data_IF_212155442235
#
_entry.id   IF_212155442235
#
_cell.length_a   1.000
_cell.length_b   1.000
_cell.length_c   1.000
_cell.angle_alpha   90.00
_cell.angle_beta   90.00
_cell.angle_gamma   90.00
#
_symmetry.space_group_name_H-M   'P 1'
#
loop_
_entity.id
_entity.type
_entity.pdbx_description
1 polymer ?
#
# COMPACT_ATOMS: atom_id res chain seq x y z
N UNK A 1 27.59 -23.28 80.74
CA UNK A 1 27.20 -23.28 79.86
C UNK A 1 27.23 -24.10 78.60
N UNK A 2 26.34 -23.14 77.88
CA UNK A 2 25.73 -24.12 76.69
C UNK A 2 25.23 -22.44 75.79
N UNK A 3 25.98 -22.26 75.37
CA UNK A 3 26.05 -22.51 73.41
C UNK A 3 25.05 -21.73 72.64
N UNK A 4 25.09 -20.49 72.14
CA UNK A 4 24.66 -19.43 71.30
C UNK A 4 23.90 -20.00 70.05
N UNK A 5 22.90 -20.12 69.70
CA UNK A 5 22.71 -20.35 68.04
C UNK A 5 22.33 -18.86 67.92
N UNK A 6 23.14 -18.56 66.49
CA UNK A 6 22.69 -17.86 65.60
C UNK A 6 21.98 -18.56 64.52
N UNK A 7 21.14 -17.99 64.44
CA UNK A 7 19.84 -18.26 63.15
C UNK A 7 19.99 -16.92 62.03
N UNK A 8 20.98 -16.60 61.39
CA UNK A 8 21.02 -15.96 60.06
C UNK A 8 19.77 -16.56 58.99
N UNK A 9 18.59 -16.23 59.01
CA UNK A 9 17.78 -16.29 57.86
C UNK A 9 17.95 -15.75 57.07
N UNK A 10 18.46 -16.21 55.83
CA UNK A 10 18.91 -14.95 54.79
C UNK A 10 17.67 -14.89 54.20
N UNK A 11 17.37 -13.57 53.86
CA UNK A 11 16.40 -13.61 53.00
C UNK A 11 16.72 -13.25 51.29
N UNK A 12 16.74 -14.05 50.81
CA UNK A 12 17.15 -14.60 49.04
C UNK A 12 16.13 -13.26 48.08
N UNK A 13 16.54 -12.22 48.22
CA UNK A 13 15.76 -11.36 47.24
C UNK A 13 15.43 -12.39 46.12
N UNK A 14 14.84 -13.02 45.75
CA UNK A 14 14.07 -13.02 43.95
C UNK A 14 13.75 -12.20 43.40
N UNK A 15 14.32 -11.32 42.52
CA UNK A 15 13.81 -10.66 41.82
C UNK A 15 13.43 -11.15 40.48
N UNK A 16 12.33 -11.21 40.68
CA UNK A 16 11.07 -12.01 39.54
C UNK A 16 11.87 -10.96 38.34
N UNK A 17 12.13 -10.80 37.61
CA UNK A 17 12.25 -10.16 36.46
C UNK A 17 10.81 -10.56 35.77
N UNK A 18 9.51 -9.66 35.90
CA UNK A 18 8.33 -9.28 35.52
C UNK A 18 8.88 -9.13 33.99
N UNK A 19 8.96 -9.60 33.11
CA UNK A 19 8.83 -9.14 31.50
C UNK A 19 7.60 -8.58 31.66
N UNK A 20 7.56 -7.48 31.49
CA UNK A 20 6.15 -6.74 30.88
C UNK A 20 6.13 -7.57 29.34
N UNK A 21 5.37 -8.41 28.97
CA UNK A 21 5.40 -8.50 28.00
C UNK A 21 4.58 -7.20 27.37
N UNK A 22 4.65 -6.83 26.12
CA UNK A 22 3.68 -5.32 25.38
C UNK A 22 2.25 -5.93 25.83
N UNK A 23 1.58 -4.95 25.54
CA UNK A 23 -0.16 -5.01 26.11
C UNK A 23 -0.09 -6.34 24.68
N UNK A 24 -1.12 -6.69 24.84
CA UNK A 24 -1.63 -7.97 23.82
C UNK A 24 -2.75 -6.82 23.60
N UNK A 25 -2.43 -6.30 22.19
CA UNK A 25 -3.32 -5.70 21.28
C UNK A 25 -4.66 -7.34 21.00
N UNK A 26 -6.07 -7.37 20.97
CA UNK A 26 -6.89 -7.63 21.35
C UNK A 26 -6.70 -8.35 19.80
N UNK A 27 -6.20 -9.75 19.73
CA UNK A 27 -6.21 -10.90 18.67
C UNK A 27 -7.90 -10.55 18.57
N UNK A 28 -8.81 -9.94 17.75
CA UNK A 28 -9.53 -9.63 16.65
C UNK A 28 -9.41 -11.24 16.29
N UNK A 29 -10.34 -12.10 16.86
CA UNK A 29 -10.86 -14.00 15.84
C UNK A 29 -10.57 -13.35 14.69
N UNK A 30 -9.34 -13.43 13.54
CA UNK A 30 -8.69 -13.56 12.26
C UNK A 30 -9.72 -14.95 11.52
N UNK A 31 -11.32 -15.15 11.89
CA UNK A 31 -12.11 -15.79 10.85
C UNK A 31 -12.53 -15.11 9.42
N UNK A 32 -12.44 -16.20 8.80
CA UNK A 32 -12.71 -15.32 7.39
C UNK A 32 -11.30 -14.48 6.44
N UNK A 33 -10.28 -15.15 6.90
CA UNK A 33 -9.28 -14.97 5.37
C UNK A 33 -9.48 -15.66 4.36
N UNK A 34 -8.95 -15.03 3.56
CA UNK A 34 -9.24 -15.45 2.01
C UNK A 34 -8.02 -15.65 1.42
N UNK A 35 -7.05 -15.48 2.40
CA UNK A 35 -5.11 -15.98 1.83
C UNK A 35 -4.72 -15.27 2.74
N UNK A 36 -3.06 -15.78 2.98
CA UNK A 36 -2.24 -15.56 3.91
C UNK A 36 -1.68 -13.99 4.01
N UNK A 37 -1.96 -13.43 2.79
CA UNK A 37 -1.32 -12.39 2.97
C UNK A 37 -2.21 -11.28 4.42
N UNK A 38 -3.68 -11.89 4.16
CA UNK A 38 -4.34 -11.28 5.44
C UNK A 38 -4.45 -11.75 6.47
N UNK A 39 -3.29 -12.67 7.25
CA UNK A 39 -2.71 -13.08 8.15
C UNK A 39 -1.22 -12.32 8.32
N UNK A 40 -0.66 -12.00 7.28
CA UNK A 40 0.15 -10.78 7.69
C UNK A 40 0.57 -10.69 9.31
N UNK A 41 -0.70 -9.88 9.47
CA UNK A 41 -0.41 -9.67 11.20
C UNK A 41 -1.04 -10.25 12.34
N UNK A 42 -1.06 -11.87 11.91
CA UNK A 42 -1.02 -12.61 13.08
C UNK A 42 -0.67 -13.31 13.76
N UNK A 43 -0.34 -12.77 15.01
CA UNK A 43 0.80 -13.30 15.93
C UNK A 43 1.68 -14.65 15.73
N UNK A 44 2.88 -14.84 15.13
CA UNK A 44 3.79 -15.49 15.04
C UNK A 44 4.97 -15.78 15.30
N UNK A 45 5.98 -16.34 15.46
CA UNK A 45 7.18 -16.92 15.79
C UNK A 45 8.56 -16.67 14.75
N UNK A 46 9.46 -16.42 14.72
CA UNK A 46 10.25 -15.85 13.81
C UNK A 46 10.12 -17.59 13.27
N UNK A 47 10.95 -17.29 11.67
CA UNK A 47 10.97 -18.32 11.05
C UNK A 47 9.81 -19.74 10.69
N UNK A 48 8.60 -18.38 10.63
CA UNK A 48 7.28 -18.79 10.55
C UNK A 48 6.78 -17.92 9.06
N UNK A 49 5.97 -18.74 8.25
CA UNK A 49 5.03 -18.30 7.17
C UNK A 49 3.65 -18.01 7.97
N UNK A 50 3.28 -16.74 7.49
CA UNK A 50 1.27 -16.33 7.70
C UNK A 50 0.81 -17.60 6.66
N UNK A 51 -0.11 -18.44 7.15
CA UNK A 51 -1.18 -19.47 7.05
C UNK A 51 -2.60 -19.23 6.64
N UNK A 52 -3.31 -19.22 5.93
CA UNK A 52 -4.61 -19.35 5.79
C UNK A 52 -5.43 -20.58 5.45
N UNK A 53 -5.87 -21.46 6.62
CA UNK A 53 -6.37 -22.16 6.13
C UNK A 53 -7.85 -22.70 6.98
N UNK A 54 -8.75 -23.04 6.06
CA UNK A 54 -10.45 -23.00 6.33
C UNK A 54 -10.53 -21.56 6.65
N UNK A 55 -10.12 -20.44 6.68
CA UNK A 55 -10.55 -19.35 6.64
C UNK A 55 -10.26 -18.83 7.78
N UNK A 56 -9.27 -19.88 8.48
CA UNK A 56 -8.29 -19.37 9.64
C UNK A 56 -7.13 -18.89 9.36
N UNK A 57 -6.85 -17.82 9.82
CA UNK A 57 -5.07 -17.53 10.15
C UNK A 57 -4.35 -18.26 11.56
N UNK A 58 -3.13 -18.81 10.57
CA UNK A 58 -2.52 -19.38 11.28
C UNK A 58 -1.09 -19.40 10.66
N UNK A 59 -0.10 -20.35 11.36
CA UNK A 59 1.07 -20.18 10.71
C UNK A 59 2.09 -21.38 10.36
N UNK A 60 2.58 -21.33 9.68
CA UNK A 60 3.45 -22.78 9.18
C UNK A 60 5.08 -22.71 9.52
N UNK A 61 6.21 -23.61 9.61
CA UNK A 61 7.50 -23.16 9.92
C UNK A 61 8.10 -23.12 8.74
N UNK A 62 9.05 -22.41 8.21
CA UNK A 62 9.96 -22.36 7.26
C UNK A 62 10.52 -23.65 6.64
N UNK A 63 10.76 -24.27 5.87
CA UNK A 63 11.45 -24.94 5.51
C UNK A 63 13.12 -24.66 6.25
N UNK A 64 13.33 -26.29 6.43
CA UNK A 64 14.39 -26.55 7.35
C UNK A 64 13.98 -25.94 8.92
N UNK A 65 13.11 -25.66 9.33
CA UNK A 65 12.35 -25.50 10.98
C UNK A 65 11.06 -26.72 11.14
N UNK A 66 11.13 -27.08 12.41
CA UNK A 66 10.05 -27.93 13.04
C UNK A 66 9.16 -26.88 14.08
N UNK A 67 8.20 -27.22 13.95
CA UNK A 67 7.62 -26.62 15.22
C UNK A 67 7.57 -27.12 16.59
N UNK A 68 7.82 -26.54 17.42
CA UNK A 68 7.74 -26.74 19.06
C UNK A 68 7.10 -25.93 19.44
N UNK A 69 5.69 -26.29 20.14
CA UNK A 69 4.85 -25.44 20.76
C UNK A 69 4.65 -24.07 20.07
N UNK A 70 5.31 -22.90 20.50
CA UNK A 70 4.78 -21.58 19.97
C UNK A 70 5.95 -20.77 18.84
N UNK A 71 6.94 -21.91 18.95
CA UNK A 71 8.11 -21.89 18.21
C UNK A 71 8.82 -22.46 16.94
N UNK A 72 9.28 -21.94 15.90
CA UNK A 72 9.69 -22.64 15.02
C UNK A 72 11.59 -22.91 15.41
N UNK A 73 12.04 -23.92 15.81
CA UNK A 73 13.22 -24.39 15.42
C UNK A 73 14.12 -25.21 14.73
N UNK A 74 15.23 -25.28 13.94
CA UNK A 74 16.07 -25.65 13.10
C UNK A 74 15.94 -26.94 13.55
N UNK A 75 15.40 -27.77 12.37
CA UNK A 75 15.85 -29.16 12.27
C UNK A 75 17.79 -29.53 12.27
N UNK A 76 17.67 -30.01 13.57
CA UNK A 76 19.29 -30.27 13.24
C UNK A 76 19.63 -31.74 12.20
N UNK A 77 19.99 -31.02 10.78
CA UNK A 77 20.59 -32.03 10.19
C UNK A 77 21.59 -32.39 11.06
N UNK A 78 21.77 -33.93 11.36
CA UNK A 78 22.28 -34.92 11.77
C UNK A 78 23.32 -34.62 10.73
N UNK A 79 24.22 -34.08 11.08
CA UNK A 79 25.78 -33.94 10.06
C UNK A 79 26.20 -35.23 10.03
N UNK A 80 25.84 -36.05 9.08
CA UNK A 80 26.76 -37.24 8.31
C UNK A 80 27.84 -37.07 8.13
N UNK A 81 28.10 -37.18 9.44
CA UNK A 81 29.96 -37.73 9.12
C UNK A 81 30.32 -38.15 7.80
N UNK A 82 30.61 -37.15 6.49
CA UNK A 82 31.38 -37.51 5.68
C UNK A 82 32.72 -37.39 5.51
N UNK A 83 33.09 -38.78 5.55
CA UNK A 83 34.92 -39.16 5.46
C UNK A 83 35.50 -38.32 4.75
N UNK A 84 36.38 -37.75 5.09
CA UNK A 84 37.35 -37.05 3.96
C UNK A 84 38.41 -38.06 4.02
N UNK A 85 38.35 -38.64 2.73
CA UNK A 85 39.45 -39.03 2.03
C UNK A 85 39.63 -38.74 0.63
N UNK A 86 40.06 -37.48 0.54
CA UNK A 86 40.72 -37.52 -1.12
C UNK A 86 41.94 -36.28 -1.09
N UNK A 87 43.58 -36.88 -1.17
CA UNK A 87 44.13 -36.23 -1.47
C UNK A 87 44.36 -35.49 -2.37
N UNK A 88 44.76 -33.73 -2.53
CA UNK A 88 45.52 -33.11 -3.28
C UNK A 88 46.73 -31.81 -3.47
N UNK A 89 47.29 -32.49 -3.84
CA UNK A 89 49.08 -31.82 -3.52
C UNK A 89 48.48 -30.33 -4.27
N UNK A 90 49.75 -29.79 -2.97
CA UNK A 90 50.39 -28.24 -3.81
C UNK A 90 50.58 -27.78 -4.97
N UNK A 91 50.22 -26.64 -5.41
CA UNK A 91 50.99 -25.94 -6.26
C UNK A 91 51.22 -24.45 -5.95
N UNK A 92 52.54 -24.03 -6.24
CA UNK A 92 53.06 -22.69 -5.52
C UNK A 92 52.02 -21.21 -6.26
N UNK A 93 52.89 -20.52 -5.17
CA UNK A 93 53.09 -18.67 -5.57
C UNK A 93 53.31 -18.69 -7.01
N UNK A 94 52.46 -17.44 -6.92
CA UNK A 94 52.86 -16.59 -8.35
C UNK A 94 52.04 -15.35 -7.85
N UNK A 95 52.78 -14.30 -7.45
CA UNK A 95 51.91 -12.88 -8.09
C UNK A 95 52.49 -12.55 -8.61
N UNK A 96 51.14 -11.38 -9.56
CA UNK A 96 51.45 -10.53 -10.35
C UNK A 96 50.34 -9.42 -10.10
N UNK A 97 51.23 -8.49 -9.80
CA UNK A 97 50.89 -6.53 -9.52
C UNK A 97 50.54 -6.30 -10.93
N UNK A 98 49.27 -6.02 -11.42
CA UNK A 98 48.64 -5.49 -12.02
C UNK A 98 48.05 -4.26 -11.53
N UNK A 99 49.06 -2.93 -12.49
CA UNK A 99 48.72 -1.44 -12.15
C UNK A 99 47.50 -1.08 -13.26
N UNK A 100 46.91 -0.05 -12.51
CA UNK A 100 46.05 0.33 -13.58
C UNK A 100 46.22 1.46 -14.79
N UNK A 101 46.02 1.33 -15.72
CA UNK A 101 46.37 2.53 -16.78
C UNK A 101 45.33 2.98 -16.72
N UNK A 102 44.78 3.96 -16.78
CA UNK A 102 43.86 5.51 -17.10
C UNK A 102 43.82 5.39 -18.99
N UNK A 103 43.16 5.49 -19.72
CA UNK A 103 42.97 5.67 -20.91
C UNK A 103 41.38 6.37 -21.51
N UNK A 104 41.29 7.23 -21.31
CA UNK A 104 39.90 8.03 -21.70
C UNK A 104 39.94 8.48 -22.92
N UNK A 105 38.67 8.41 -23.76
CA UNK A 105 38.42 8.34 -25.31
C UNK A 105 38.33 9.79 -25.47
N UNK A 106 38.17 10.56 -26.62
CA UNK A 106 37.67 11.49 -26.81
C UNK A 106 36.50 11.85 -27.35
N UNK A 107 35.62 12.50 -26.96
CA UNK A 107 34.31 13.07 -27.85
C UNK A 107 35.00 13.64 -29.39
N UNK A 108 33.91 13.05 -30.48
CA UNK A 108 33.57 13.83 -31.37
C UNK A 108 32.70 14.99 -31.35
N UNK A 109 33.24 16.31 -31.35
CA UNK A 109 32.17 17.54 -32.09
C UNK A 109 32.27 17.74 -33.21
N UNK A 110 30.79 17.42 -33.60
CA UNK A 110 30.85 18.11 -35.28
C UNK A 110 29.32 19.76 -35.03
N UNK A 111 29.99 20.43 -35.14
CA UNK A 111 29.12 21.91 -35.44
C UNK A 111 28.96 22.28 -36.68
N UNK A 112 27.76 22.68 -37.59
CA UNK A 112 27.50 23.89 -38.74
C UNK A 112 27.03 23.11 -39.84
N UNK A 113 26.39 23.71 -40.67
CA UNK A 113 25.39 24.73 -40.82
C UNK A 113 24.86 24.56 -41.96
N UNK A 114 23.72 25.15 -42.57
CA UNK A 114 22.28 25.11 -43.04
C UNK A 114 22.15 25.20 -44.84
N UNK A 115 21.60 24.94 -45.60
CA UNK A 115 21.76 24.84 -47.09
C UNK A 115 20.05 25.20 -47.35
N UNK A 116 19.83 26.15 -48.09
CA UNK A 116 18.42 26.77 -48.10
C UNK A 116 18.09 26.54 -50.15
N UNK A 117 16.99 26.01 -50.52
CA UNK A 117 16.53 26.53 -51.50
C UNK A 117 17.07 25.61 -53.29
N UNK A 118 15.91 25.50 -54.10
CA UNK A 118 14.87 26.26 -53.99
C UNK A 118 13.62 25.31 -54.76
N UNK A 119 12.00 25.97 -54.63
CA UNK A 119 10.88 25.37 -55.69
C UNK A 119 11.12 24.95 -56.81
N UNK A 120 10.18 24.20 -57.29
CA UNK A 120 9.27 23.18 -58.39
C UNK A 120 8.56 22.32 -58.27
N UNK A 121 7.49 22.02 -57.81
CA UNK A 121 6.47 21.89 -59.14
C UNK A 121 5.94 20.87 -60.45
N UNK A 122 5.05 20.22 -59.67
CA UNK A 122 4.43 19.09 -60.67
C UNK A 122 4.75 18.13 -61.11
N UNK A 123 3.64 17.19 -60.81
CA UNK A 123 3.87 15.73 -61.33
C UNK A 123 2.34 14.68 -60.61
N UNK A 124 1.65 13.85 -60.85
CA UNK A 124 0.69 13.36 -60.63
C UNK A 124 1.26 11.66 -61.46
N UNK A 125 1.11 11.19 -60.65
CA UNK A 125 1.21 9.30 -60.76
C UNK A 125 0.68 8.60 -60.32
N UNK A 126 -0.77 7.82 -60.52
CA UNK A 126 -1.33 7.16 -60.48
C UNK A 126 -0.70 5.56 -59.84
N UNK A 127 -0.49 5.01 -59.17
CA UNK A 127 -0.04 3.55 -58.54
C UNK A 127 -1.14 3.06 -57.98
N UNK A 128 -1.35 1.41 -58.48
CA UNK A 128 -2.19 0.70 -58.19
C UNK A 128 -1.81 -0.09 -56.98
N UNK A 129 -2.48 0.00 -56.23
CA UNK A 129 -2.36 -1.33 -55.05
C UNK A 129 -2.88 -2.40 -55.09
N UNK A 130 -1.98 -3.38 -55.33
CA UNK A 130 -1.82 -4.73 -55.47
C UNK A 130 -2.41 -5.57 -54.62
N UNK A 131 -4.20 -5.90 -54.14
CA UNK A 131 -4.60 -6.81 -52.75
C UNK A 131 -3.97 -8.22 -52.72
N UNK A 132 -3.95 -8.80 -51.65
CA UNK A 132 -3.30 -10.28 -51.56
C UNK A 132 -4.62 -10.45 -51.25
N UNK A 133 -4.98 -11.51 -51.74
CA UNK A 133 -6.18 -12.96 -51.79
C UNK A 133 -5.90 -13.70 -50.95
N UNK A 134 -7.08 -13.44 -49.73
CA UNK A 134 -6.78 -14.74 -48.76
C UNK A 134 -8.21 -15.83 -48.76
N UNK A 135 -8.23 -16.65 -48.95
CA UNK A 135 -9.41 -17.84 -49.10
C UNK A 135 -9.76 -18.23 -48.17
N UNK A 136 -11.12 -18.30 -47.77
CA UNK A 136 -11.96 -19.00 -46.94
C UNK A 136 -11.86 -20.64 -46.44
N UNK A 137 -11.75 -20.64 -45.30
CA UNK A 137 -12.23 -22.71 -44.80
C UNK A 137 -13.36 -21.99 -43.47
N UNK A 138 -14.42 -22.34 -43.30
CA UNK A 138 -15.61 -22.70 -42.56
C UNK A 138 -15.75 -23.58 -41.81
N UNK A 139 -15.29 -23.45 -40.11
CA UNK A 139 -16.15 -24.91 -39.65
C UNK A 139 -16.89 -24.74 -38.52
N UNK A 140 -18.36 -24.39 -38.37
CA UNK A 140 -19.26 -23.84 -38.12
C UNK A 140 -19.60 -25.67 -36.68
N UNK A 141 -19.67 -24.98 -35.44
CA UNK A 141 -19.95 -26.33 -34.31
C UNK A 141 -21.10 -25.68 -33.76
N UNK A 142 -22.51 -26.03 -34.39
CA UNK A 142 -23.50 -25.74 -33.45
C UNK A 142 -24.02 -26.51 -32.42
N UNK A 143 -24.34 -25.83 -31.46
CA UNK A 143 -24.71 -27.07 -30.08
C UNK A 143 -26.10 -25.81 -29.74
N UNK A 144 -27.26 -26.42 -29.73
CA UNK A 144 -28.73 -26.67 -29.75
C UNK A 144 -28.34 -26.48 -27.94
N UNK A 145 -29.46 -25.42 -28.09
CA UNK A 145 -30.44 -25.39 -26.01
C UNK A 145 -30.45 -26.31 -25.64
N UNK A 146 -31.03 -25.73 -24.39
CA UNK A 146 -31.72 -26.45 -23.67
C UNK A 146 -32.17 -25.65 -22.57
N UNK A 147 -33.24 -24.65 -22.37
CA UNK A 147 -34.51 -24.32 -21.89
C UNK A 147 -34.78 -24.61 -20.76
N UNK A 148 -34.67 -24.78 -19.24
CA UNK A 148 -35.53 -25.10 -18.41
C UNK A 148 -36.58 -23.52 -17.75
N UNK A 149 -37.57 -23.85 -17.87
CA UNK A 149 -38.51 -22.59 -17.60
C UNK A 149 -39.29 -22.88 -15.86
N UNK A 150 -39.01 -21.36 -15.24
CA UNK A 150 -40.09 -21.18 -14.19
C UNK A 150 -39.79 -22.02 -12.75
N UNK A 151 -39.20 -21.17 -12.12
CA UNK A 151 -40.25 -20.98 -10.33
C UNK A 151 -40.49 -19.85 -10.55
N UNK A 152 -41.89 -19.12 -10.09
CA UNK A 152 -42.37 -17.71 -9.66
C UNK A 152 -42.34 -17.49 -8.03
N UNK A 153 -42.62 -16.52 -7.58
CA UNK A 153 -42.71 -16.23 -5.84
C UNK A 153 -41.18 -16.25 -5.13
N UNK A 154 -41.30 -15.03 -4.33
CA UNK A 154 -42.78 -14.08 -3.85
C UNK A 154 -41.93 -12.84 -3.29
N UNK A 155 -42.22 -11.11 -3.71
CA UNK A 155 -42.11 -9.82 -3.38
C UNK A 155 -42.88 -9.77 -2.44
N UNK A 156 -42.45 -9.78 -1.52
CA UNK A 156 -42.81 -9.35 0.10
C UNK A 156 -42.81 -7.85 0.30
N UNK A 157 -43.90 -7.01 0.19
CA UNK A 157 -44.14 -5.60 0.21
C UNK A 157 -44.33 -5.12 1.53
N UNK A 158 -43.48 -4.65 2.07
CA UNK A 158 -43.44 -4.35 3.34
C UNK A 158 -44.69 -2.84 3.36
N UNK A 159 -45.06 -2.62 4.01
CA UNK A 159 -46.47 -1.28 4.04
C UNK A 159 -45.39 0.18 4.42
N UNK A 160 -45.39 0.98 4.12
CA UNK A 160 -44.82 2.55 4.09
C UNK A 160 -45.06 2.53 5.74
N UNK A 161 -44.24 2.66 6.55
CA UNK A 161 -44.44 3.55 7.92
C UNK A 161 -45.92 4.61 7.87
N UNK A 162 -46.42 4.52 9.08
CA UNK A 162 -47.38 5.91 8.64
C UNK A 162 -46.93 7.12 9.17
N UNK A 163 -47.04 8.13 8.72
CA UNK A 163 -47.11 9.44 8.44
C UNK A 163 -47.40 9.90 9.54
N UNK A 164 -46.76 10.52 10.73
CA UNK A 164 -47.22 11.03 12.17
C UNK A 164 -47.15 12.27 11.75
N UNK A 165 -48.03 13.19 11.35
CA UNK A 165 -48.38 14.37 11.21
C UNK A 165 -48.95 14.80 12.87
N UNK A 166 -48.04 16.06 13.50
CA UNK A 166 -48.68 16.16 14.95
C UNK A 166 -47.90 17.95 14.00
N UNK A 167 -49.22 18.53 14.08
CA UNK A 167 -49.17 19.91 13.94
C UNK A 167 -49.11 20.64 15.90
N UNK A 168 -48.21 21.79 15.10
CA UNK A 168 -48.70 22.95 16.39
C UNK A 168 -48.71 22.72 17.94
N UNK A 169 -47.15 23.44 18.17
CA UNK A 169 -47.55 24.56 19.53
C UNK A 169 -46.77 25.53 20.01
N UNK A 170 -46.55 26.60 20.15
CA UNK A 170 -46.28 27.98 20.92
C UNK A 170 -45.22 28.33 20.96
N UNK A 171 -44.53 29.54 19.91
CA UNK A 171 -44.06 30.24 21.00
C UNK A 171 -44.09 30.70 21.89
N UNK A 172 -43.50 31.24 22.99
CA UNK A 172 -42.96 31.52 24.20
C UNK A 172 -41.56 32.70 24.23
N UNK A 173 -42.12 33.68 23.40
CA UNK A 173 -41.15 34.62 23.69
C UNK A 173 -40.77 35.09 25.33
N UNK A 174 -39.50 34.62 25.62
CA UNK A 174 -39.13 34.91 27.11
C UNK A 174 -37.99 36.05 27.14
N UNK A 175 -38.07 36.96 27.74
CA UNK A 175 -37.04 37.77 27.42
C UNK A 175 -35.89 37.65 28.29
N UNK A 176 -34.77 38.31 27.72
CA UNK A 176 -33.30 37.97 28.40
C UNK A 176 -33.43 38.57 29.40
N UNK A 177 -32.60 37.48 30.44
CA UNK A 177 -31.96 38.20 31.69
C UNK A 177 -31.23 39.42 31.58
N UNK A 178 -31.39 40.66 32.16
CA UNK A 178 -30.55 41.48 32.19
C UNK A 178 -29.18 41.01 33.28
N UNK A 179 -27.86 40.60 32.58
CA UNK A 179 -26.59 40.73 33.35
C UNK A 179 -26.03 41.82 33.65
N UNK A 180 -25.87 41.97 34.44
CA UNK A 180 -24.97 42.86 35.43
C UNK A 180 -23.43 42.72 34.36
N UNK A 181 -22.63 43.84 33.97
CA UNK A 181 -21.85 43.95 33.43
C UNK A 181 -20.60 44.25 34.55
N UNK A 182 -20.01 43.08 34.92
CA UNK A 182 -18.65 42.89 35.65
C UNK A 182 -17.70 43.82 35.08
N UNK A 183 -16.37 44.54 35.56
CA UNK A 183 -15.33 45.03 34.90
C UNK A 183 -14.63 44.33 34.59
N UNK A 184 -13.78 44.42 33.69
CA UNK A 184 -12.68 44.38 32.45
C UNK A 184 -11.94 43.53 34.01
N UNK A 185 -11.07 41.88 33.52
CA UNK A 185 -10.22 41.94 34.46
C UNK A 185 -8.83 42.32 33.38
N UNK A 186 -7.45 42.69 34.19
CA UNK A 186 -6.47 43.34 33.66
C UNK A 186 -5.90 42.80 32.85
N UNK A 187 -5.68 43.40 31.40
CA UNK A 187 -4.87 42.19 30.43
C UNK A 187 -3.90 42.17 30.55
N UNK A 188 -3.70 40.89 30.82
CA UNK A 188 -2.47 40.37 30.82
C UNK A 188 -2.13 40.16 29.49
N UNK A 189 -0.96 40.60 28.87
CA UNK A 189 -0.24 40.19 27.82
C UNK A 189 0.64 39.09 27.94
N UNK A 190 -0.15 38.02 27.68
CA UNK A 190 0.73 36.76 27.71
C UNK A 190 1.46 36.75 26.27
N UNK A 191 2.63 36.94 26.35
CA UNK A 191 3.32 36.50 25.22
C UNK A 191 3.07 34.82 24.47
N UNK A 192 2.53 34.77 23.06
CA UNK A 192 2.39 33.91 22.77
C UNK A 192 3.51 32.98 22.77
N UNK A 193 3.85 31.65 22.68
CA UNK A 193 5.05 30.54 22.62
C UNK A 193 5.08 30.56 21.12
N UNK A 194 5.88 31.03 20.56
CA UNK A 194 6.35 30.71 19.24
C UNK A 194 6.79 29.43 19.19
N UNK A 195 5.73 28.47 19.15
CA UNK A 195 6.40 26.93 19.13
C UNK A 195 6.86 26.71 17.14
N UNK A 196 8.29 26.82 17.39
CA UNK A 196 9.10 26.54 16.12
C UNK A 196 8.19 24.78 15.46
N UNK A 197 7.80 25.18 14.66
CA UNK A 197 6.98 24.51 13.65
C UNK A 197 8.69 23.08 13.61
N UNK A 198 8.51 21.79 13.22
CA UNK A 198 9.37 21.07 13.63
C UNK A 198 9.98 21.38 11.72
N UNK A 199 10.97 20.98 11.23
CA UNK A 199 11.53 21.54 9.56
C UNK A 199 10.67 20.28 9.28
N UNK A 200 9.79 20.52 8.02
CA UNK A 200 9.61 19.89 7.33
C UNK A 200 10.36 18.90 6.75
N UNK A 201 10.11 17.23 6.61
CA UNK A 201 11.15 16.26 6.36
C UNK A 201 11.30 16.83 4.69
N UNK A 202 12.94 16.65 5.11
CA UNK A 202 13.76 16.71 3.65
C UNK A 202 13.12 15.30 2.46
N UNK A 203 12.38 15.18 1.46
CA UNK A 203 11.88 14.36 0.29
C UNK A 203 13.14 13.99 -0.42
N UNK A 204 13.45 12.75 -0.41
CA UNK A 204 14.32 12.65 -1.68
C UNK A 204 13.80 11.48 -2.73
N UNK A 205 13.63 12.64 -3.67
CA UNK A 205 12.89 11.82 -5.17
C UNK A 205 14.50 11.09 -5.89
N UNK A 206 13.44 9.75 -6.62
CA UNK A 206 14.52 8.98 -6.76
C UNK A 206 13.73 9.18 -8.68
N UNK A 207 14.32 9.72 -9.82
CA UNK A 207 13.82 9.90 -10.89
C UNK A 207 13.78 8.55 -11.78
N UNK A 208 12.77 7.95 -12.82
CA UNK A 208 12.73 7.09 -13.49
C UNK A 208 12.87 5.59 -12.49
N UNK A 209 12.00 5.86 -11.84
CA UNK A 209 12.16 4.77 -10.39
C UNK A 209 10.66 3.94 -10.84
N UNK A 210 10.19 4.33 -11.87
CA UNK A 210 8.92 3.13 -12.87
C UNK A 210 9.70 2.06 -13.66
N UNK A 211 10.40 2.81 -13.98
CA UNK A 211 11.18 2.09 -14.89
C UNK A 211 12.20 1.09 -14.59
N UNK A 212 12.84 1.34 -13.50
CA UNK A 212 13.84 1.11 -12.68
C UNK A 212 13.31 0.03 -11.96
N UNK A 213 12.37 0.03 -11.16
CA UNK A 213 11.81 -1.33 -10.61
C UNK A 213 11.12 -2.27 -11.52
N UNK A 214 10.97 -2.08 -13.00
CA UNK A 214 10.19 -3.42 -13.62
C UNK A 214 9.05 -2.89 -13.65
N UNK A 215 8.48 -2.09 -13.38
CA UNK A 215 6.82 -1.68 -13.11
C UNK A 215 6.33 -1.65 -14.70
N UNK A 216 5.42 -2.58 -14.92
CA UNK A 216 4.99 -2.48 -16.40
C UNK A 216 3.32 -2.06 -16.14
N UNK A 217 2.81 -2.39 -14.67
CA UNK A 217 1.75 -2.13 -14.47
C UNK A 217 1.28 -0.46 -14.05
N UNK A 218 0.02 -0.02 -14.85
CA UNK A 218 -0.42 1.58 -14.72
C UNK A 218 0.69 2.50 -15.40
N UNK A 219 1.16 1.80 -16.68
CA UNK A 219 1.90 2.67 -17.61
C UNK A 219 1.07 3.80 -18.30
N UNK A 220 1.35 4.91 -18.24
CA UNK A 220 0.51 5.93 -18.84
C UNK A 220 0.00 6.78 -18.11
N UNK A 221 -1.31 7.03 -18.98
CA UNK A 221 -2.16 8.00 -18.08
C UNK A 221 -3.53 7.18 -18.08
N UNK A 222 -3.88 6.44 -16.43
CA UNK A 222 -4.77 6.07 -16.53
C UNK A 222 -6.13 6.70 -16.30
N UNK A 223 -6.79 6.50 -17.01
CA UNK A 223 -8.38 7.18 -17.34
C UNK A 223 -9.96 6.24 -16.94
N UNK A 224 -10.79 7.47 -16.57
CA UNK A 224 -12.07 6.70 -16.11
C UNK A 224 -12.11 5.93 -15.10
N UNK A 225 -11.35 6.77 -14.41
CA UNK A 225 -10.73 5.91 -13.14
C UNK A 225 -11.91 6.58 -11.52
N UNK A 226 -12.08 6.05 -11.17
CA UNK A 226 -13.29 6.01 -10.10
C UNK A 226 -11.67 6.24 -8.55
N UNK A 227 -12.01 7.25 -8.33
CA UNK A 227 -11.27 8.02 -7.28
C UNK A 227 -12.37 7.34 -5.40
N UNK A 228 -11.97 6.34 -4.78
CA UNK A 228 -12.56 6.16 -3.50
C UNK A 228 -11.96 6.76 -2.34
N UNK A 229 -12.10 6.45 -1.37
CA UNK A 229 -11.63 6.84 0.22
C UNK A 229 -11.56 5.78 1.10
N UNK A 230 -10.45 5.29 1.91
CA UNK A 230 -10.46 4.80 3.08
C UNK A 230 -9.66 5.78 3.98
N UNK A 231 -9.77 5.12 5.12
CA UNK A 231 -9.26 5.52 6.56
C UNK A 231 -8.07 4.52 7.05
N UNK A 232 -6.99 5.06 7.26
CA UNK A 232 -5.72 4.53 7.77
C UNK A 232 -5.81 3.28 8.83
N UNK A 233 -6.94 3.49 9.84
CA UNK A 233 -7.52 2.52 10.56
C UNK A 233 -8.89 2.92 10.59
N UNK A 234 -9.36 1.49 10.06
CA UNK A 234 -10.98 1.13 10.43
C UNK A 234 -11.03 0.30 9.92
N UNK A 235 -12.32 -0.61 10.79
CA UNK A 235 -12.40 -1.81 10.40
C UNK A 235 -13.84 -1.76 9.81
N UNK A 236 -14.24 -0.03 9.10
CA UNK A 236 -15.20 -0.71 7.93
C UNK A 236 -14.07 -0.71 6.89
N UNK A 237 -13.24 -0.08 6.42
CA UNK A 237 -12.15 -0.28 5.11
C UNK A 237 -11.01 -1.30 5.49
N UNK A 238 -11.64 -2.32 6.36
CA UNK A 238 -10.32 -3.12 6.70
C UNK A 238 -9.14 -3.07 7.02
N UNK A 239 -8.62 -1.55 7.28
CA UNK A 239 -7.29 -1.20 7.70
C UNK A 239 -7.21 -1.40 9.13
N UNK A 240 -6.01 -1.46 9.53
CA UNK A 240 -5.34 -1.53 11.07
C UNK A 240 -4.35 -0.75 11.43
N UNK A 241 -4.11 0.49 10.65
CA UNK A 241 -2.91 1.40 10.77
C UNK A 241 -1.56 1.07 10.25
N UNK A 242 -1.47 -0.75 9.81
CA UNK A 242 -0.66 -0.49 9.13
C UNK A 242 -0.44 -1.38 7.42
N UNK A 243 -0.39 -0.45 6.37
CA UNK A 243 0.16 -0.37 5.60
C UNK A 243 0.17 -1.61 4.32
N UNK A 244 0.12 -1.59 3.12
CA UNK A 244 0.45 -3.21 2.72
C UNK A 244 1.81 -2.74 1.98
N UNK A 245 2.34 -1.66 2.36
CA UNK A 245 3.90 -0.72 2.23
C UNK A 245 4.83 -1.53 3.13
N UNK A 246 3.89 -1.93 4.11
CA UNK A 246 4.25 -2.42 5.62
C UNK A 246 4.98 -0.99 6.93
N UNK A 247 4.51 -0.11 6.59
CA UNK A 247 4.62 1.06 7.23
C UNK A 247 3.69 1.17 8.25
N UNK A 248 3.84 1.96 9.38
CA UNK A 248 2.66 2.13 10.05
C UNK A 248 2.13 3.81 9.28
N UNK A 249 0.80 3.66 9.22
CA UNK A 249 0.39 5.07 8.71
C UNK A 249 -1.16 5.37 9.16
N UNK A 250 -1.50 7.22 8.93
CA UNK A 250 -2.57 7.67 9.90
C UNK A 250 -3.16 8.19 8.41
N UNK A 251 -4.14 8.97 8.47
CA UNK A 251 -5.24 9.49 7.61
C UNK A 251 -4.62 10.69 6.62
N UNK A 252 -3.63 11.35 7.61
CA UNK A 252 -2.55 11.96 6.87
C UNK A 252 -1.89 11.58 6.27
N UNK A 253 -1.35 10.72 5.57
CA UNK A 253 -0.65 10.32 4.37
C UNK A 253 -1.35 10.95 3.43
N UNK A 254 -0.37 11.23 2.21
CA UNK A 254 -0.49 11.72 0.82
C UNK A 254 -0.39 10.37 0.26
N UNK A 255 -1.66 9.40 0.60
CA UNK A 255 -1.45 8.41 0.01
C UNK A 255 -2.29 7.37 -0.96
N UNK A 256 -2.22 6.98 -1.09
CA UNK A 256 -3.85 6.04 -2.00
C UNK A 256 -3.08 4.51 -2.34
N UNK A 257 -4.28 3.74 -2.84
CA UNK A 257 -4.37 2.64 -3.16
C UNK A 257 -4.64 1.89 -4.48
N UNK A 258 -3.91 1.59 -5.32
CA UNK A 258 -4.17 0.83 -6.90
C UNK A 258 -4.50 -0.79 -6.75
N UNK A 259 -5.35 -1.15 -7.50
CA UNK A 259 -5.04 -2.34 -7.76
C UNK A 259 -4.16 -3.66 -6.91
N UNK A 260 -4.33 -4.03 -6.01
CA UNK A 260 -3.29 -5.11 -5.61
C UNK A 260 -2.92 -6.79 -6.78
N UNK A 261 -4.03 -7.30 -7.22
CA UNK A 261 -4.08 -8.22 -8.62
C UNK A 261 -3.26 -7.79 -9.66
N UNK A 262 -3.32 -6.15 -10.05
CA UNK A 262 -2.11 -5.35 -10.77
C UNK A 262 -0.88 -5.43 -10.20
N UNK A 263 -0.60 -4.80 -9.24
CA UNK A 263 0.71 -5.00 -8.61
C UNK A 263 1.48 -6.55 -8.45
N UNK A 264 0.73 -7.14 -7.88
CA UNK A 264 1.13 -8.54 -7.75
C UNK A 264 1.43 -9.58 -8.87
N UNK A 265 0.52 -9.15 -9.79
CA UNK A 265 0.70 -10.25 -11.37
C UNK A 265 1.72 -9.67 -12.18
N UNK A 266 1.92 -7.98 -11.94
CA UNK A 266 3.36 -7.95 -12.76
C UNK A 266 4.68 -8.09 -12.50
N UNK A 267 4.50 -9.10 -10.85
CA UNK A 267 5.60 -9.25 -10.29
C UNK A 267 5.72 -10.98 -10.08
N UNK A 268 4.76 -11.67 -11.10
CA UNK A 268 4.37 -13.40 -10.68
C UNK A 268 3.97 -13.62 -9.07
N UNK A 269 3.44 -12.87 -8.80
CA UNK A 269 2.82 -12.62 -7.00
C UNK A 269 3.71 -12.95 -6.49
N UNK A 270 4.78 -12.37 -6.04
CA UNK A 270 5.65 -11.97 -5.44
C UNK A 270 5.18 -10.72 -4.90
N UNK A 271 4.49 -10.75 -3.13
CA UNK A 271 4.61 -9.58 -2.48
C UNK A 271 5.79 -8.70 -2.29
N UNK A 272 6.98 -9.61 -1.96
CA UNK A 272 8.20 -8.28 -1.46
C UNK A 272 8.47 -7.44 -2.54
N UNK A 273 8.52 -8.14 -4.11
CA UNK A 273 9.25 -8.18 -5.38
C UNK A 273 7.84 -6.48 -5.41
N UNK A 274 6.60 -6.86 -5.44
CA UNK A 274 5.44 -6.04 -5.83
C UNK A 274 5.95 -4.73 -5.03
N UNK A 275 5.96 -5.10 -3.76
CA UNK A 275 6.11 -3.99 -2.80
C UNK A 275 6.95 -2.92 -2.95
N UNK A 276 8.40 -3.61 -3.13
CA UNK A 276 9.49 -3.25 -3.44
C UNK A 276 9.56 -1.61 -4.28
N UNK A 277 9.11 -3.23 -5.55
CA UNK A 277 8.40 -2.00 -7.03
C UNK A 277 8.04 -0.94 -6.86
N UNK A 278 6.22 -0.79 -6.19
CA UNK A 278 5.31 0.21 -6.28
C UNK A 278 5.84 0.97 -5.26
N UNK A 279 5.93 0.93 -3.83
CA UNK A 279 5.52 1.36 -2.59
C UNK A 279 6.48 2.74 -2.71
N UNK A 280 5.53 3.77 -2.39
CA UNK A 280 6.44 5.30 -2.76
C UNK A 280 6.75 5.48 -3.79
N UNK A 281 5.68 5.08 -4.92
CA UNK A 281 6.22 5.85 -6.28
C UNK A 281 5.04 6.74 -6.06
N UNK A 282 5.10 7.88 -6.84
CA UNK A 282 4.51 9.03 -6.93
C UNK A 282 3.55 9.41 -8.17
N UNK A 283 2.29 9.59 -7.86
CA UNK A 283 0.98 9.44 -8.66
C UNK A 283 0.80 11.12 -8.85
N UNK A 284 0.64 11.90 -10.18
CA UNK A 284 -0.25 12.74 -10.12
C UNK A 284 -1.67 12.43 -10.77
N UNK A 285 -2.66 12.98 -9.25
CA UNK A 285 -4.00 12.60 -9.68
C UNK A 285 -4.69 13.69 -10.10
N UNK A 286 -5.91 13.64 -10.88
CA UNK A 286 -7.08 14.71 -11.72
C UNK A 286 -8.22 14.60 -11.71
N UNK A 287 -8.94 14.84 -10.90
CA UNK A 287 -10.66 14.93 -11.01
C UNK A 287 -10.85 15.67 -12.30
N UNK A 288 -11.95 15.27 -12.62
CA UNK A 288 -13.07 15.97 -13.85
C UNK A 288 -13.26 17.17 -13.34
N UNK A 289 -13.15 18.19 -12.51
CA UNK A 289 -13.08 19.39 -12.35
C UNK A 289 -12.08 20.28 -12.06
N UNK A 290 -10.95 19.26 -12.75
CA UNK A 290 -9.40 20.27 -12.43
C UNK A 290 -8.38 20.09 -11.23
N UNK A 291 -9.21 19.69 -9.77
CA UNK A 291 -8.43 19.49 -8.64
C UNK A 291 -7.49 18.29 -9.26
N UNK A 292 -6.35 18.36 -8.73
CA UNK A 292 -5.10 17.77 -8.78
C UNK A 292 -4.59 17.40 -7.26
N UNK A 293 -3.86 16.36 -7.24
CA UNK A 293 -3.29 16.12 -6.17
C UNK A 293 -1.90 15.23 -6.16
N UNK A 294 -0.71 15.52 -5.53
CA UNK A 294 0.65 14.46 -5.52
C UNK A 294 0.67 13.36 -4.35
N UNK A 295 0.02 12.23 -4.61
CA UNK A 295 -0.08 11.14 -4.12
C UNK A 295 0.86 10.04 -3.88
N UNK A 296 1.28 9.18 -3.15
CA UNK A 296 2.03 8.00 -3.24
C UNK A 296 1.54 6.75 -2.86
N UNK A 297 2.08 5.39 -3.65
CA UNK A 297 1.39 4.57 -3.62
C UNK A 297 1.80 4.32 -1.98
N UNK A 298 0.94 3.99 -1.24
CA UNK A 298 1.34 3.70 0.54
C UNK A 298 0.35 2.50 0.46
N UNK A 299 -0.57 2.12 0.03
CA UNK A 299 -1.33 1.11 -0.09
C UNK A 299 -1.63 -0.13 -1.19
N UNK A 300 -2.52 -0.93 -1.52
CA UNK A 300 -2.86 -1.82 -1.95
C UNK A 300 -4.71 -1.63 -1.84
N UNK A 301 -5.49 -1.74 -3.14
CA UNK A 301 -6.90 -1.74 -3.26
C UNK A 301 -7.49 -3.52 -3.38
N UNK A 302 -8.38 -3.94 -2.71
CA UNK A 302 -8.55 -4.86 -2.49
C UNK A 302 -9.50 -4.72 -4.39
N UNK A 303 -8.70 -5.87 -5.04
CA UNK A 303 -9.77 -6.08 -6.79
C UNK A 303 -11.51 -6.39 -6.45
N UNK A 304 -11.81 -6.67 -5.31
CA UNK A 304 -13.52 -6.81 -5.01
C UNK A 304 -14.08 -5.20 -5.53
N UNK A 305 -13.49 -4.82 -5.26
CA UNK A 305 -13.67 -2.78 -4.95
C UNK A 305 -13.44 -2.20 -6.46
N UNK A 306 -12.10 -2.63 -7.02
CA UNK A 306 -11.65 -2.41 -8.07
C UNK A 306 -12.90 -2.06 -9.02
N UNK A 307 -13.36 -1.14 -9.60
CA UNK A 307 -14.32 -1.06 -10.89
C UNK A 307 -14.21 -0.88 -12.25
N UNK A 308 -12.96 -0.31 -12.17
CA UNK A 308 -12.16 -0.17 -13.81
C UNK A 308 -10.27 -0.16 -13.23
N UNK A 309 -10.09 -0.44 -14.25
CA UNK A 309 -8.57 -1.04 -14.27
C UNK A 309 -7.87 0.26 -13.87
N UNK A 310 -8.41 1.53 -13.99
CA UNK A 310 -7.71 2.73 -13.07
C UNK A 310 -8.69 3.00 -11.61
N UNK A 311 -8.94 2.48 -11.01
CA UNK A 311 -9.38 2.93 -9.69
C UNK A 311 -8.90 2.67 -8.48
N UNK A 312 -8.75 3.57 -8.02
CA UNK A 312 -7.83 4.05 -6.59
C UNK A 312 -8.80 4.19 -5.72
N UNK A 313 -8.19 3.66 -4.54
CA UNK A 313 -8.53 4.06 -2.80
C UNK A 313 -7.38 5.41 -2.56
N UNK A 314 -8.41 6.22 -2.32
CA UNK A 314 -7.32 7.38 -1.66
C UNK A 314 -7.52 7.98 -0.15
N UNK A 315 -6.41 8.07 0.11
CA UNK A 315 -5.93 7.78 2.07
C UNK A 315 -7.27 9.56 2.61
N UNK A 316 -8.33 9.35 3.12
CA UNK A 316 -9.30 9.71 3.80
C UNK A 316 -9.01 11.67 3.60
N UNK A 317 -7.92 11.96 4.21
CA UNK A 317 -7.56 13.43 4.44
C UNK A 317 -6.94 13.91 2.77
N UNK A 318 -6.40 13.31 1.80
CA UNK A 318 -6.21 13.50 0.99
C UNK A 318 -7.29 13.43 -0.39
N UNK A 319 -8.63 12.52 -0.08
CA UNK A 319 -9.05 12.68 -0.68
C UNK A 319 -10.54 13.56 -0.53
N UNK A 320 -10.21 14.24 0.54
CA UNK A 320 -10.83 15.46 1.32
C UNK A 320 -10.59 16.61 0.54
N UNK A 321 -9.47 17.01 -0.12
CA UNK A 321 -9.29 18.01 -0.99
C UNK A 321 -9.21 17.65 -2.49
N UNK A 322 -9.35 16.52 -2.58
CA UNK A 322 -9.80 15.95 -4.43
C UNK A 322 -11.05 15.91 -4.35
N UNK A 323 -11.80 15.85 -3.51
CA UNK A 323 -13.72 15.57 -3.73
C UNK A 323 -13.97 17.32 -3.25
N UNK A 324 -12.95 18.24 -2.36
CA UNK A 324 -13.73 19.62 -1.70
C UNK A 324 -14.49 19.64 -0.64
N UNK A 325 -14.80 18.10 0.08
CA UNK A 325 -15.36 18.60 1.44
C UNK A 325 -14.80 17.06 1.82
N UNK A 326 -15.15 17.14 3.29
CA UNK A 326 -14.93 15.61 4.16
C UNK A 326 -16.64 15.29 3.62
N UNK A 327 -16.54 14.05 3.76
CA UNK A 327 -17.70 13.30 3.73
C UNK A 327 -17.73 11.79 4.49
N UNK A 328 -18.62 11.72 4.77
CA UNK A 328 -18.84 9.98 5.55
C UNK A 328 -19.42 8.76 5.07
N UNK A 329 -19.97 9.35 3.90
CA UNK A 329 -20.41 8.19 2.89
C UNK A 329 -19.68 7.39 2.17
N UNK A 330 -19.55 6.14 2.04
CA UNK A 330 -18.55 5.36 1.12
C UNK A 330 -19.13 5.58 -0.77
N UNK A 331 -20.27 5.79 -0.90
CA UNK A 331 -20.75 6.35 -2.15
C UNK A 331 -20.49 7.29 -2.71
N UNK A 332 -19.83 8.37 -1.65
CA UNK A 332 -19.28 9.72 -2.16
C UNK A 332 -17.88 9.18 -2.92
N UNK A 333 -17.72 9.95 -4.46
CA UNK A 333 -16.56 8.95 -4.75
C UNK A 333 -16.60 9.90 -6.07
N UNK A 334 -15.17 10.20 -6.25
CA UNK A 334 -15.44 10.98 -7.75
C UNK A 334 -14.81 10.09 -9.01
N UNK A 335 -15.78 9.90 -10.20
CA UNK A 335 -15.85 9.49 -11.48
C UNK A 335 -14.83 9.77 -11.91
N UNK A 336 -14.77 9.37 -13.22
CA UNK A 336 -14.12 9.61 -14.42
C UNK A 336 -12.89 10.87 -14.14
N UNK A 337 -11.98 10.47 -13.52
CA UNK A 337 -10.90 10.73 -12.65
C UNK A 337 -9.62 10.18 -13.58
N UNK A 338 -8.68 10.69 -13.71
CA UNK A 338 -7.54 10.41 -14.42
C UNK A 338 -6.07 10.34 -13.16
N UNK A 339 -4.94 9.36 -13.39
CA UNK A 339 -3.84 9.74 -12.75
C UNK A 339 -2.44 9.13 -13.61
N UNK A 340 -1.32 9.02 -12.93
CA UNK A 340 -0.15 8.65 -13.88
C UNK A 340 0.79 8.46 -12.90
N UNK A 341 1.98 7.78 -12.77
CA UNK A 341 2.77 7.70 -12.01
C UNK A 341 4.49 8.49 -12.69
N UNK A 342 4.58 9.40 -11.90
CA UNK A 342 5.16 10.27 -12.63
C UNK A 342 6.61 9.82 -12.89
N UNK A 343 7.46 8.60 -12.21
CA UNK A 343 8.65 8.05 -12.36
C UNK A 343 9.56 8.60 -10.91
N UNK A 344 8.90 9.56 -10.10
CA UNK A 344 9.67 9.49 -8.83
C UNK A 344 9.18 8.71 -7.55
N UNK A 345 9.70 8.54 -6.70
CA UNK A 345 9.81 7.86 -5.62
C UNK A 345 10.04 8.89 -4.23
N UNK A 346 9.37 8.79 -3.82
CA UNK A 346 9.58 9.07 -2.36
C UNK A 346 9.72 8.11 -1.03
N UNK A 347 11.20 8.36 -0.46
CA UNK A 347 11.96 7.06 0.57
C UNK A 347 10.67 6.96 1.74
N UNK A 348 10.14 8.01 1.69
CA UNK A 348 9.35 7.84 3.45
C UNK A 348 8.29 6.43 3.18
N UNK A 349 7.87 6.46 2.23
CA UNK A 349 6.46 5.83 1.67
C UNK A 349 7.23 4.50 1.03
N UNK A 350 8.64 4.04 0.61
CA UNK A 350 8.75 2.67 0.39
C UNK A 350 8.37 1.81 1.00
N UNK A 351 8.57 0.59 0.69
CA UNK A 351 8.57 -0.78 1.28
C UNK A 351 9.19 -0.75 2.52
N UNK A 352 8.72 -1.10 3.62
CA UNK A 352 9.21 -0.81 5.09
C UNK A 352 10.15 0.59 5.39
N UNK A 353 9.55 1.33 4.85
CA UNK A 353 9.75 2.75 5.09
C UNK A 353 9.23 3.27 6.28
N UNK A 354 9.68 4.23 6.53
CA UNK A 354 9.01 5.46 7.75
C UNK A 354 7.22 5.80 7.42
N UNK A 355 7.16 5.80 6.97
CA UNK A 355 5.52 5.86 6.65
C UNK A 355 4.88 7.33 7.64
N UNK A 356 4.03 7.06 8.56
CA UNK A 356 3.30 8.61 8.97
C UNK A 356 4.31 8.72 10.50
N UNK A 357 5.56 8.08 10.71
CA UNK A 357 6.53 8.24 11.69
C UNK A 357 6.99 9.79 11.51
N UNK A 358 6.19 11.04 12.76
CA UNK A 358 6.84 12.06 12.74
C UNK A 358 6.31 12.47 11.25
N UNK A 359 5.06 12.48 11.25
CA UNK A 359 4.47 13.67 10.08
C UNK A 359 3.76 14.20 11.47
#
# INVERSE_FOLDING_TARGET
>A
MQLRTLILLGAALLVQHVSTAPALLDVRDVHNCKGPFQCRYFPRPDNSLATCVANVCGWECSDGYVSAGRSCNLIATSSSSLDSSSSFPSASSLSTTLTPSLEVPPSPTTSEAPISTPVGVVGQAQFQTTQPVSTTSSTATTTTSSTTPMSSATTTTLPPPPTTMTSSSSSTTQPPPSTTEAPPPPSTTAATPTTTEPPSPTVTLIPDAVAAAGVTGFAGDNTNAIISWFRADSSQDSTNGHSWCGFEYTNAVPGFAPSLNTMLSNFNWDYEAAATAYCGLEAVITTPDGLTATLYIADAFDDTWVRTPASIDVMYDSFASLYGSVTTNKNDVVKDGSWYLTGNRNDRYKFKGLGSVGL
#
